data_IF_518666140351
#
_entry.id   IF_518666140351
#
_cell.length_a   1.000
_cell.length_b   1.000
_cell.length_c   1.000
_cell.angle_alpha   90.00
_cell.angle_beta   90.00
_cell.angle_gamma   90.00
#
_symmetry.space_group_name_H-M   'P 1'
#
loop_
_entity.id
_entity.type
_entity.pdbx_description
1 polymer ?
#
# COMPACT_ATOMS: atom_id res chain seq x y z
N UNK A 1 -10.84 2.73 -15.76
CA UNK A 1 -10.98 1.15 -15.14
C UNK A 1 -10.89 1.22 -13.50
N UNK A 2 -10.46 2.04 -13.40
CA UNK A 2 -10.38 2.04 -11.71
C UNK A 2 -11.84 2.59 -10.97
N UNK A 3 -13.29 3.22 -11.43
CA UNK A 3 -13.64 3.45 -10.59
C UNK A 3 -15.00 2.06 -10.67
N UNK A 4 -14.86 1.25 -11.05
CA UNK A 4 -15.34 -0.23 -11.14
C UNK A 4 -15.11 -0.88 -9.81
N UNK A 5 -14.14 -0.62 -9.39
CA UNK A 5 -12.79 -1.42 -8.73
C UNK A 5 -13.50 -0.90 -6.81
N UNK A 6 -13.58 0.55 -7.24
CA UNK A 6 -13.95 1.48 -5.72
C UNK A 6 -15.12 1.47 -5.37
N UNK A 7 -16.31 1.00 -6.34
CA UNK A 7 -17.70 1.00 -6.37
C UNK A 7 -17.76 -0.23 -5.16
N UNK A 8 -16.91 -1.24 -5.65
CA UNK A 8 -17.15 -2.29 -4.71
C UNK A 8 -16.63 -2.46 -3.48
N UNK A 9 -15.75 -1.91 -3.26
CA UNK A 9 -15.14 -1.67 -2.27
C UNK A 9 -16.41 -1.06 -0.64
N UNK A 10 -16.62 -0.38 -1.43
CA UNK A 10 -17.61 0.71 -0.59
C UNK A 10 -17.01 2.20 -0.47
N UNK A 11 -17.90 3.15 1.24
CA UNK A 11 -17.54 4.00 1.45
C UNK A 11 -16.27 3.86 2.17
N UNK A 12 -15.22 4.32 2.04
CA UNK A 12 -14.10 4.63 2.99
C UNK A 12 -14.34 5.02 4.27
N UNK A 13 -14.21 4.25 5.24
CA UNK A 13 -14.53 4.75 6.88
C UNK A 13 -13.15 5.42 7.57
N UNK A 14 -11.96 4.59 7.58
CA UNK A 14 -10.79 5.23 7.83
C UNK A 14 -9.58 4.11 6.97
N UNK A 15 -8.14 4.29 7.57
CA UNK A 15 -7.33 3.19 7.63
C UNK A 15 -6.34 3.20 8.35
N UNK A 16 -5.55 2.62 8.94
CA UNK A 16 -4.62 2.32 9.96
C UNK A 16 -3.35 1.63 9.30
N UNK A 17 -2.05 2.07 9.65
CA UNK A 17 -1.01 1.82 9.40
C UNK A 17 -0.47 0.59 10.06
N UNK A 18 0.08 -0.47 9.63
CA UNK A 18 0.31 -1.95 10.50
C UNK A 18 1.30 -2.10 10.96
N UNK A 19 2.19 -1.81 9.44
CA UNK A 19 4.03 -1.86 9.39
C UNK A 19 4.24 -1.09 8.46
N UNK A 20 5.40 -0.71 8.63
CA UNK A 20 6.45 -0.18 7.81
C UNK A 20 7.40 -0.95 7.89
N UNK A 21 7.96 -1.83 6.82
CA UNK A 21 9.20 -2.31 7.07
C UNK A 21 10.42 -1.68 5.64
N UNK A 22 11.55 -1.57 6.00
CA UNK A 22 12.26 -0.66 5.20
C UNK A 22 13.38 -2.06 4.93
N UNK A 23 13.57 -2.66 3.89
CA UNK A 23 14.31 -3.72 3.00
C UNK A 23 15.47 -2.84 2.55
N UNK A 24 17.18 -2.86 3.18
CA UNK A 24 17.96 -2.81 2.91
C UNK A 24 18.52 -4.25 2.36
N UNK A 25 18.43 -4.03 1.11
CA UNK A 25 19.27 -5.32 0.13
C UNK A 25 20.79 -4.63 0.32
N UNK A 26 21.65 -5.56 0.38
CA UNK A 26 23.25 -5.21 0.32
C UNK A 26 23.60 -5.11 -1.40
N UNK A 27 22.72 -5.24 -2.25
CA UNK A 27 22.61 -4.98 -3.75
C UNK A 27 21.18 -3.93 -4.25
N UNK A 28 21.88 -2.87 -3.98
CA UNK A 28 21.56 -0.95 -4.54
C UNK A 28 19.76 -0.91 -4.51
N UNK A 29 18.92 -1.36 -4.30
CA UNK A 29 17.62 -1.13 -3.83
C UNK A 29 17.56 -0.76 -2.41
N UNK A 30 17.31 0.51 -1.83
CA UNK A 30 16.65 0.50 -0.89
C UNK A 30 14.70 0.73 -0.76
N UNK A 31 14.32 -0.36 -0.48
CA UNK A 31 13.24 -0.10 -0.61
C UNK A 31 12.57 -0.12 0.46
N UNK A 32 11.31 0.48 0.49
CA UNK A 32 10.66 0.81 1.87
C UNK A 32 9.10 0.48 1.64
N UNK A 33 8.84 -0.68 2.24
CA UNK A 33 7.16 -1.50 2.18
C UNK A 33 6.62 -0.45 2.80
N UNK A 34 5.17 0.02 3.00
CA UNK A 34 4.19 0.09 3.68
C UNK A 34 3.11 -0.44 3.78
N UNK A 35 2.26 -0.90 4.73
CA UNK A 35 1.40 -2.07 4.75
C UNK A 35 0.09 -1.19 4.89
N UNK A 36 -0.73 -0.89 4.79
CA UNK A 36 -2.45 -0.21 5.39
C UNK A 36 -2.94 -1.24 5.71
N UNK A 37 -4.16 -1.36 6.18
CA UNK A 37 -4.94 -1.69 6.46
C UNK A 37 -6.51 -0.87 6.19
N UNK A 38 -7.28 -0.77 5.34
CA UNK A 38 -7.87 0.14 4.98
C UNK A 38 -9.44 -0.57 5.19
N UNK A 39 -9.97 0.11 6.28
CA UNK A 39 -11.66 -0.28 6.58
C UNK A 39 -12.22 0.44 5.64
N UNK A 40 -13.41 0.00 4.86
CA UNK A 40 -14.27 0.16 3.51
C UNK A 40 -15.76 -0.47 4.30
N UNK A 41 -17.14 0.16 3.83
CA UNK A 41 -17.97 -0.18 4.43
C UNK A 41 -18.66 -1.11 4.13
N UNK A 42 -17.58 -2.15 2.70
CA UNK A 42 -18.09 -3.83 2.45
C UNK A 42 -17.51 -4.53 2.46
N UNK A 43 -15.77 -4.06 2.80
CA UNK A 43 -14.91 -5.10 2.96
C UNK A 43 -13.54 -4.32 3.64
N UNK A 44 -12.57 -4.74 4.23
CA UNK A 44 -10.97 -4.60 4.70
C UNK A 44 -10.23 -5.24 3.49
N UNK A 45 -9.09 -3.96 3.41
CA UNK A 45 -8.36 -3.52 2.10
C UNK A 45 -6.81 -3.65 3.00
N UNK A 46 -5.93 -4.84 2.61
CA UNK A 46 -4.46 -4.82 2.49
C UNK A 46 -4.35 -3.78 1.34
N UNK A 47 -3.67 -2.62 2.01
CA UNK A 47 -3.03 -1.68 0.36
C UNK A 47 -1.09 -1.86 0.86
N UNK A 48 -0.98 -2.06 -0.06
CA UNK A 48 1.12 -2.30 0.07
C UNK A 48 1.35 -1.23 -0.86
N UNK A 49 2.34 -0.24 -0.49
CA UNK A 49 3.17 0.66 -1.25
C UNK A 49 4.59 -0.05 -1.24
N UNK A 50 4.68 0.23 -2.26
CA UNK A 50 6.44 -0.42 -2.33
C UNK A 50 7.07 0.99 -2.63
N UNK A 51 8.01 1.67 -2.48
CA UNK A 51 8.68 3.00 -2.34
C UNK A 51 9.90 2.02 -2.41
N UNK A 52 11.02 2.92 -3.92
CA UNK A 52 12.19 2.97 -3.92
C UNK A 52 13.12 4.60 -3.29
N UNK A 53 14.33 4.19 -2.37
CA UNK A 53 14.98 5.46 -2.29
C UNK A 53 16.11 5.81 -3.23
N UNK A 54 15.71 6.51 -4.26
CA UNK A 54 16.60 7.06 -5.14
C UNK A 54 17.62 8.47 -4.43
N UNK A 55 18.53 8.17 -4.20
CA UNK A 55 19.41 9.19 -3.25
C UNK A 55 18.60 9.74 -2.10
N UNK A 56 18.19 11.07 -2.49
CA UNK A 56 16.87 12.06 -1.32
C UNK A 56 15.77 11.90 -1.93
N UNK A 57 15.77 11.09 -2.54
CA UNK A 57 14.23 11.06 -3.36
C UNK A 57 13.47 9.97 -3.04
N UNK A 58 12.23 9.77 -2.85
CA UNK A 58 11.02 8.40 -2.47
C UNK A 58 10.38 8.83 -3.59
N UNK A 59 10.63 7.78 -4.43
CA UNK A 59 9.04 7.13 -5.21
C UNK A 59 8.31 6.43 -5.15
N UNK A 60 7.05 6.27 -5.83
CA UNK A 60 6.17 5.13 -5.51
C UNK A 60 6.67 4.45 -6.49
N UNK A 61 7.54 3.33 -6.47
CA UNK A 61 7.50 2.12 -7.58
C UNK A 61 6.15 0.93 -7.45
N UNK A 62 5.51 0.81 -6.42
CA UNK A 62 4.56 -0.08 -7.09
C UNK A 62 3.66 -0.26 -5.98
N UNK A 63 2.44 0.30 -6.27
CA UNK A 63 1.24 -0.51 -5.65
C UNK A 63 0.18 -1.42 -5.78
N UNK A 64 -0.34 -2.45 -4.67
CA UNK A 64 -1.25 -3.57 -4.50
C UNK A 64 -2.30 -3.29 -3.69
N UNK A 65 -3.28 -3.71 -3.61
CA UNK A 65 -4.27 -4.24 -2.36
C UNK A 65 -4.68 -5.49 -2.60
N UNK A 66 -5.01 -5.99 -1.98
CA UNK A 66 -5.76 -7.14 -1.72
C UNK A 66 -7.36 -7.13 -0.50
N UNK A 67 -8.16 -7.56 -1.14
CA UNK A 67 -9.10 -7.62 0.02
C UNK A 67 -9.18 -9.30 0.52
N UNK A 68 -9.57 -8.58 2.00
CA UNK A 68 -9.23 -9.72 2.75
C UNK A 68 -10.40 -10.20 3.55
N UNK A 69 -11.39 -9.95 2.50
CA UNK A 69 -12.79 -10.26 2.92
C UNK A 69 -13.07 -11.25 1.72
#
# INVERSE_FOLDING_TARGET
>A
MNEAKEKHLGTYKKSTLKTERITHSLFSNNEVSLIYFSEYSKRIVQEIFVFELEGKKVKLKSYRYDSIN
#
